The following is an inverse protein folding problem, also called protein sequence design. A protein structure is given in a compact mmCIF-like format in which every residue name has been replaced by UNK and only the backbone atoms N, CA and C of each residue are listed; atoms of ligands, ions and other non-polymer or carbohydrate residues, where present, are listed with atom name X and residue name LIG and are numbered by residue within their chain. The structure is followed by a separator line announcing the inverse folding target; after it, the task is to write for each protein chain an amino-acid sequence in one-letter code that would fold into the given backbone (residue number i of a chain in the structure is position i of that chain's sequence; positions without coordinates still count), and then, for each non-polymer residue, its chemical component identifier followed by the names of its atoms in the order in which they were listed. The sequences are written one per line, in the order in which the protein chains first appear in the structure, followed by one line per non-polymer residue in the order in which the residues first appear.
data_IF_407799887222
#
_entry.id   IF_407799887222
#
_cell.length_a   1.000
_cell.length_b   1.000
_cell.length_c   1.000
_cell.angle_alpha   90.00
_cell.angle_beta   90.00
_cell.angle_gamma   90.00
#
_symmetry.space_group_name_H-M   'P 1'
#
loop_
_entity.id
_entity.type
_entity.pdbx_description
1 polymer ?
#
# COMPACT_ATOMS: atom_id res chain seq x y z
N UNK A 1 49.01 1.39 -4.46
CA UNK A 1 47.37 1.92 -4.83
C UNK A 1 46.05 1.20 -4.09
N UNK A 2 45.67 1.98 -3.04
CA UNK A 2 44.95 1.48 -2.35
C UNK A 2 43.44 1.58 -2.96
N UNK A 3 42.99 -0.09 -2.63
CA UNK A 3 41.57 -0.02 -3.14
C UNK A 3 40.71 0.71 -2.27
N UNK A 4 39.76 1.27 -3.12
CA UNK A 4 38.33 1.93 -2.65
C UNK A 4 37.60 1.63 -2.44
N UNK A 5 37.42 0.57 -1.05
CA UNK A 5 36.53 -0.19 -0.41
C UNK A 5 35.28 0.68 -0.63
N UNK A 6 34.42 0.93 -1.14
CA UNK A 6 33.08 1.54 -1.31
C UNK A 6 32.16 0.32 -0.24
N UNK A 7 31.69 1.47 0.61
CA UNK A 7 30.87 0.63 1.97
C UNK A 7 29.42 0.40 1.34
N UNK A 8 29.20 -0.60 2.03
CA UNK A 8 27.71 -1.82 2.19
C UNK A 8 25.91 -1.07 1.91
N UNK A 9 26.48 0.25 2.77
CA UNK A 9 24.84 1.33 3.05
C UNK A 9 24.14 1.66 1.84
N UNK A 10 25.52 2.18 0.91
CA UNK A 10 24.47 2.69 -0.48
C UNK A 10 23.77 1.46 -0.92
N UNK A 11 24.36 0.07 -0.98
CA UNK A 11 24.01 -0.98 -1.52
C UNK A 11 22.03 -1.84 -1.15
N UNK A 12 22.55 -0.88 0.21
CA UNK A 12 21.03 -1.41 0.95
C UNK A 12 20.25 -0.49 0.84
N UNK A 13 20.41 0.95 0.65
CA UNK A 13 19.09 1.90 0.27
C UNK A 13 18.60 1.81 -0.96
N UNK A 14 20.12 1.60 -2.01
CA UNK A 14 19.04 1.12 -3.11
C UNK A 14 18.30 -0.03 -3.16
N UNK A 15 18.60 -1.00 -2.56
CA UNK A 15 17.40 -2.09 -2.53
C UNK A 15 16.01 -1.79 -2.20
N UNK A 16 16.10 -1.17 -1.04
CA UNK A 16 15.25 -0.71 -0.31
C UNK A 16 13.82 0.15 -0.68
N UNK A 17 15.11 1.26 -1.79
CA UNK A 17 14.47 2.17 -2.45
C UNK A 17 13.71 1.24 -3.96
N UNK A 18 14.65 0.17 -4.14
CA UNK A 18 13.60 -0.21 -5.37
C UNK A 18 12.42 -1.06 -4.56
N UNK A 19 12.49 -2.00 -4.21
CA UNK A 19 11.61 -2.64 -3.06
C UNK A 19 10.28 -1.56 -3.05
N UNK A 20 10.47 -0.21 -2.29
CA UNK A 20 9.32 0.71 -2.18
C UNK A 20 8.84 0.73 -3.68
N UNK A 21 9.35 0.88 -4.32
CA UNK A 21 8.68 1.57 -5.66
C UNK A 21 8.66 0.53 -6.57
N UNK A 22 8.77 -0.96 -6.63
CA UNK A 22 8.12 -2.04 -7.04
C UNK A 22 6.89 -1.97 -6.45
N UNK A 23 6.64 -2.01 -5.15
CA UNK A 23 5.59 -2.58 -3.96
C UNK A 23 4.99 -1.55 -4.44
N UNK A 24 4.68 -0.02 -4.45
CA UNK A 24 3.83 0.73 -3.86
C UNK A 24 3.51 1.87 -5.00
N UNK A 25 4.45 2.42 -6.15
CA UNK A 25 4.61 2.19 -7.32
C UNK A 25 4.45 1.59 -8.23
N UNK A 26 3.76 0.72 -8.54
CA UNK A 26 3.35 -0.15 -9.50
C UNK A 26 2.48 0.32 -10.11
N UNK A 27 2.01 0.35 -11.32
CA UNK A 27 1.09 0.69 -12.40
C UNK A 27 0.02 -0.23 -12.10
N UNK A 28 -1.25 -0.68 -11.63
CA UNK A 28 -2.29 -1.54 -11.54
C UNK A 28 -3.45 -1.08 -12.48
N UNK A 29 -3.62 -1.71 -13.28
CA UNK A 29 -5.18 -1.93 -14.42
C UNK A 29 -5.97 -2.28 -13.16
N UNK A 30 -7.07 -1.23 -12.84
CA UNK A 30 -8.30 -0.88 -11.49
C UNK A 30 -9.10 -1.36 -12.26
N UNK A 31 -10.17 -1.87 -12.44
CA UNK A 31 -10.79 -2.33 -13.85
C UNK A 31 -12.92 -1.28 -12.84
N UNK A 32 -12.38 -2.06 -11.36
CA UNK A 32 -13.62 -0.77 -10.68
C UNK A 32 -12.96 -0.71 -9.43
N UNK A 33 -13.04 0.94 -9.79
CA UNK A 33 -12.72 2.10 -9.12
C UNK A 33 -13.66 2.57 -8.31
N UNK A 34 -13.63 2.40 -6.74
CA UNK A 34 -14.27 3.03 -6.04
C UNK A 34 -13.74 4.01 -5.30
N UNK A 35 -15.09 5.15 -4.99
CA UNK A 35 -13.77 6.43 -4.47
C UNK A 35 -13.78 6.84 -3.18
N UNK A 36 -12.95 6.70 -2.45
CA UNK A 36 -12.98 6.58 -1.20
C UNK A 36 -12.53 7.85 -0.67
N UNK A 37 -12.91 8.91 0.17
CA UNK A 37 -12.77 10.03 1.01
C UNK A 37 -11.39 9.78 1.69
N UNK A 38 -10.49 10.87 1.54
CA UNK A 38 -9.18 11.45 2.32
C UNK A 38 -9.31 12.43 2.49
N UNK A 39 -8.19 12.83 3.58
CA UNK A 39 -8.61 14.51 3.76
C UNK A 39 -7.38 14.77 2.84
N UNK A 40 -7.82 15.99 2.85
CA UNK A 40 -7.09 17.16 1.90
C UNK A 40 -5.90 17.23 2.01
N UNK A 41 -5.03 17.35 3.33
CA UNK A 41 -4.27 17.52 3.57
C UNK A 41 -3.31 15.83 3.08
N UNK A 42 -3.59 14.97 3.56
CA UNK A 42 -2.90 13.41 3.15
C UNK A 42 -3.14 13.45 1.48
N UNK A 43 -4.06 13.64 1.02
CA UNK A 43 -4.07 14.18 -0.51
C UNK A 43 -2.67 14.77 -1.05
N UNK A 44 -2.98 15.77 -0.70
CA UNK A 44 -1.96 16.64 -1.16
C UNK A 44 -0.22 16.14 -0.83
N UNK A 45 -0.41 15.55 0.33
CA UNK A 45 0.97 15.36 0.64
C UNK A 45 1.59 13.89 -0.30
N UNK A 46 0.92 12.72 -0.84
CA UNK A 46 0.36 11.51 -1.69
C UNK A 46 0.60 12.47 -3.13
N UNK A 47 -0.14 13.51 -3.46
CA UNK A 47 0.17 14.08 -4.90
C UNK A 47 1.42 14.54 -5.36
N UNK A 48 2.07 15.02 -3.83
CA UNK A 48 3.12 15.76 -4.10
C UNK A 48 4.56 14.61 -4.11
N UNK A 49 4.30 13.82 -3.44
CA UNK A 49 5.18 12.26 -3.31
C UNK A 49 5.50 11.59 -4.46
N UNK A 50 3.87 11.40 -5.10
CA UNK A 50 4.30 10.67 -6.48
C UNK A 50 4.38 11.56 -7.29
N UNK A 51 3.99 13.15 -7.44
CA UNK A 51 4.36 13.75 -8.70
C UNK A 51 5.81 13.32 -8.87
N UNK A 52 6.66 14.12 -7.63
CA UNK A 52 8.26 13.81 -8.06
C UNK A 52 8.96 12.26 -7.88
N UNK A 53 8.46 11.16 -7.20
CA UNK A 53 9.28 9.83 -7.45
C UNK A 53 8.52 9.16 -8.35
N UNK A 54 7.41 9.45 -8.69
CA UNK A 54 6.73 8.65 -10.12
C UNK A 54 6.62 9.21 -11.16
N UNK A 55 6.66 10.27 -11.41
CA UNK A 55 6.99 11.19 -12.82
C UNK A 55 5.78 10.91 -13.73
N UNK A 56 4.76 11.06 -13.41
CA UNK A 56 3.30 10.64 -14.36
C UNK A 56 3.16 9.26 -14.71
N UNK A 57 3.91 8.10 -14.52
CA UNK A 57 4.04 6.36 -14.79
C UNK A 57 2.70 5.65 -13.64
N UNK A 58 2.98 6.58 -12.07
CA UNK A 58 1.91 5.84 -11.46
C UNK A 58 0.69 7.33 -10.95
N UNK A 59 -0.55 6.92 -10.99
CA UNK A 59 -1.65 7.72 -10.45
C UNK A 59 -1.86 7.81 -8.83
N UNK A 60 -2.20 8.57 -8.32
CA UNK A 60 -2.35 9.29 -6.88
C UNK A 60 -3.53 7.62 -6.31
N UNK A 61 -4.25 7.51 -7.45
CA UNK A 61 -5.35 6.70 -6.85
C UNK A 61 -4.92 4.96 -6.52
N UNK A 62 -3.63 4.63 -7.96
CA UNK A 62 -2.81 3.80 -8.07
C UNK A 62 -2.03 3.28 -6.67
N UNK A 63 -1.61 4.71 -6.16
CA UNK A 63 -0.90 4.38 -4.93
C UNK A 63 -1.28 4.27 -3.28
N UNK A 64 -2.64 4.70 -3.88
CA UNK A 64 -3.71 4.71 -2.84
C UNK A 64 -3.87 2.95 -2.71
N UNK A 65 -4.52 2.44 -4.25
CA UNK A 65 -4.89 0.95 -4.10
C UNK A 65 -3.42 -0.18 -3.75
N UNK A 66 -2.22 0.25 -4.55
CA UNK A 66 -1.07 -0.97 -3.77
C UNK A 66 -0.95 -0.22 -2.16
N UNK A 67 -1.26 1.00 -1.45
CA UNK A 67 -0.94 0.71 0.25
C UNK A 67 -1.74 0.23 0.80
N UNK A 68 -3.23 0.54 0.68
CA UNK A 68 -4.30 -0.40 0.98
C UNK A 68 -4.08 -2.03 0.55
N UNK A 69 -3.85 -2.28 -0.48
CA UNK A 69 -3.55 -3.54 -0.34
C UNK A 69 -2.70 -4.54 0.52
N UNK A 70 -1.15 -3.46 0.27
CA UNK A 70 -0.33 -4.19 1.32
C UNK A 70 -1.24 -3.75 2.31
N UNK A 71 -1.34 -3.07 2.87
CA UNK A 71 -1.98 -2.85 4.40
C UNK A 71 -2.94 -4.06 4.84
N UNK A 72 -3.88 -4.42 3.57
CA UNK A 72 -5.04 -5.45 3.95
C UNK A 72 -4.14 -6.86 4.07
N UNK A 73 -3.17 -7.04 2.94
CA UNK A 73 -2.55 -8.28 3.21
C UNK A 73 -1.52 -8.71 4.54
N UNK A 74 -1.13 -7.17 4.80
CA UNK A 74 -0.34 -7.77 6.17
C UNK A 74 -0.83 -7.56 7.35
N UNK A 75 -1.93 -7.27 7.03
CA UNK A 75 -2.81 -7.25 8.80
C UNK A 75 -3.80 -7.65 8.61
N UNK A 76 -3.90 -9.20 7.33
CA UNK A 76 -4.95 -9.75 7.32
C UNK A 76 -5.24 -10.33 8.70
N UNK A 77 -4.50 -10.85 9.24
CA UNK A 77 -4.80 -11.78 10.50
C UNK A 77 -5.31 -10.77 11.62
N UNK A 78 -4.91 -9.98 12.40
CA UNK A 78 -5.19 -8.76 12.54
C UNK A 78 -6.57 -8.02 12.27
N UNK A 79 -7.04 -7.87 11.04
CA UNK A 79 -8.39 -7.78 10.74
C UNK A 79 -9.53 -8.86 11.09
N UNK A 80 -9.02 -9.78 10.94
CA UNK A 80 -9.70 -10.96 10.75
C UNK A 80 -10.22 -11.31 12.12
N UNK A 81 -9.32 -11.42 13.14
CA UNK A 81 -9.46 -11.27 14.59
C UNK A 81 -10.31 -10.37 15.33
N UNK A 82 -10.25 -8.79 14.48
CA UNK A 82 -10.89 -8.19 15.20
C UNK A 82 -12.14 -8.09 14.61
N UNK A 83 -12.16 -8.42 13.51
CA UNK A 83 -13.90 -8.38 12.44
C UNK A 83 -14.25 -9.89 13.54
N UNK A 84 -13.97 -11.04 13.97
CA UNK A 84 -14.59 -12.19 14.73
C UNK A 84 -14.70 -11.51 16.55
N UNK A 85 -13.99 -11.02 16.88
CA UNK A 85 -14.22 -10.26 18.10
C UNK A 85 -15.70 -9.60 18.55
N UNK A 86 -15.94 -8.69 17.26
CA UNK A 86 -16.86 -8.00 16.72
C UNK A 86 -17.84 -8.36 16.25
N UNK A 87 -17.96 -9.50 15.71
CA UNK A 87 -19.12 -10.48 15.46
C UNK A 87 -19.38 -11.31 16.25
N UNK A 88 -18.43 -11.85 17.43
CA UNK A 88 -18.83 -12.27 18.60
C UNK A 88 -19.68 -11.32 19.68
N UNK A 89 -19.19 -9.94 19.32
CA UNK A 89 -20.31 -9.07 19.98
C UNK A 89 -21.39 -8.66 19.56
N UNK A 90 -21.96 -9.25 18.42
CA UNK A 90 -23.30 -9.06 17.23
C UNK A 90 -23.34 -7.88 17.25
N UNK A 91 -21.98 -6.90 16.53
CA UNK A 91 -22.50 -5.39 16.42
C UNK A 91 -22.30 -5.98 14.41
N UNK A 92 -21.23 -7.04 14.22
CA UNK A 92 -21.73 -7.67 12.46
C UNK A 92 -21.96 -8.27 12.17
N UNK A 93 -23.08 -8.74 11.14
CA UNK A 93 -23.72 -10.01 10.67
C UNK A 93 -22.60 -10.65 9.50
N UNK A 94 -22.34 -11.57 10.09
CA UNK A 94 -21.39 -12.18 8.92
C UNK A 94 -21.81 -12.28 7.55
N UNK A 95 -21.05 -11.90 6.41
CA UNK A 95 -21.86 -12.22 5.54
C UNK A 95 -22.15 -13.76 5.46
N UNK A 96 -23.57 -13.54 4.96
CA UNK A 96 -24.06 -15.23 4.53
C UNK A 96 -23.22 -15.62 3.20
N UNK A 97 -22.55 -16.57 3.43
CA UNK A 97 -21.72 -17.32 2.42
C UNK A 97 -22.74 -18.13 1.59
N UNK A 98 -22.78 -17.44 0.38
CA UNK A 98 -23.12 -18.49 -0.68
C UNK A 98 -22.97 -19.69 -0.94
N UNK A 99 -23.33 -20.44 -0.26
CA UNK A 99 -23.19 -21.98 -0.40
C UNK A 99 -23.93 -22.31 -1.77
N UNK A 100 -22.80 -22.49 -2.80
CA UNK A 100 -23.44 -23.23 -3.94
C UNK A 100 -22.22 -23.76 -4.52
#
# INVERSE_FOLDING_TARGET
MEEVKQQPLQRMESRERDGYKSLFLKKRTVCTRQSVYVSGEIHGRIARMVGVIAGKRVSIGNFIDNVLEHHLNSYKEVISSLYREEADKGIINPPKGNQA
#
